data_IF_486347085526
#
_entry.id   IF_486347085526
#
_cell.length_a   1.000
_cell.length_b   1.000
_cell.length_c   1.000
_cell.angle_alpha   90.00
_cell.angle_beta   90.00
_cell.angle_gamma   90.00
#
_symmetry.space_group_name_H-M   'P 1'
#
loop_
_entity.id
_entity.type
_entity.pdbx_description
1 polymer ?
#
# COMPACT_ATOMS: atom_id res chain seq x y z
N UNK A 1 29.43 -7.49 34.02
CA UNK A 1 28.17 -8.40 33.02
C UNK A 1 26.62 -8.05 32.42
N UNK A 2 25.94 -8.23 33.32
CA UNK A 2 24.50 -8.68 33.72
C UNK A 2 23.82 -7.18 33.23
N UNK A 3 24.32 -5.90 33.58
CA UNK A 3 23.90 -5.04 32.74
C UNK A 3 23.92 -4.94 31.37
N UNK A 4 24.86 -5.29 30.58
CA UNK A 4 24.92 -5.27 29.26
C UNK A 4 24.36 -6.24 28.71
N UNK A 5 23.94 -7.42 29.35
CA UNK A 5 22.69 -8.12 28.83
C UNK A 5 21.32 -7.81 28.98
N UNK A 6 21.00 -7.25 30.12
CA UNK A 6 19.44 -6.94 29.95
C UNK A 6 19.23 -5.45 29.08
N UNK A 7 20.35 -4.56 29.07
CA UNK A 7 20.49 -3.75 27.42
C UNK A 7 20.63 -4.34 26.65
N UNK A 8 21.12 -4.97 26.40
CA UNK A 8 20.79 -5.54 24.83
C UNK A 8 19.73 -5.97 24.05
N UNK A 9 19.13 -7.11 25.37
CA UNK A 9 17.84 -7.84 25.27
C UNK A 9 16.51 -6.71 25.27
N UNK A 10 16.49 -5.57 26.02
CA UNK A 10 15.54 -4.72 26.09
C UNK A 10 15.84 -3.76 24.88
N UNK A 11 17.13 -3.57 23.80
CA UNK A 11 17.43 -3.01 22.39
C UNK A 11 16.32 -4.03 21.23
N UNK A 12 16.68 -5.41 21.37
CA UNK A 12 16.17 -6.54 20.63
C UNK A 12 14.45 -6.54 20.96
N UNK A 13 14.00 -5.86 21.90
CA UNK A 13 12.40 -6.02 22.49
C UNK A 13 12.08 -4.99 21.41
N UNK A 14 12.57 -3.52 21.32
CA UNK A 14 12.35 -2.13 21.06
C UNK A 14 12.60 -2.82 19.78
N UNK A 15 13.61 -2.71 19.05
CA UNK A 15 13.58 -3.37 17.53
C UNK A 15 12.54 -4.17 16.86
N UNK A 16 12.51 -5.13 17.70
CA UNK A 16 11.50 -6.58 17.60
C UNK A 16 10.07 -5.45 17.19
N UNK A 17 9.87 -5.19 19.04
CA UNK A 17 8.55 -4.62 18.01
C UNK A 17 8.37 -3.34 17.56
N UNK A 18 9.15 -2.22 17.20
CA UNK A 18 9.15 -1.35 16.34
C UNK A 18 8.91 -2.29 14.44
N UNK A 19 9.90 -3.60 14.50
CA UNK A 19 9.75 -4.31 13.15
C UNK A 19 8.15 -4.90 12.87
N UNK A 20 7.44 -5.16 14.07
CA UNK A 20 6.25 -5.75 14.20
C UNK A 20 5.20 -4.97 13.76
N UNK A 21 5.08 -3.86 14.72
CA UNK A 21 4.13 -3.11 14.08
C UNK A 21 4.21 -1.82 12.81
N UNK A 22 5.42 -1.99 11.81
CA UNK A 22 4.88 -1.66 10.56
C UNK A 22 4.56 -2.42 9.40
N UNK A 23 3.71 -3.26 9.97
CA UNK A 23 2.95 -4.06 9.37
C UNK A 23 1.59 -2.99 8.46
N UNK A 24 1.45 -1.78 8.75
CA UNK A 24 0.34 -0.92 8.10
C UNK A 24 1.11 0.33 7.68
N UNK A 25 -0.10 0.74 6.87
CA UNK A 25 0.08 2.41 6.38
C UNK A 25 1.13 3.05 7.86
N UNK A 26 2.01 3.68 7.92
CA UNK A 26 3.08 4.16 9.23
C UNK A 26 1.83 5.12 9.94
N UNK A 27 1.85 5.12 11.31
CA UNK A 27 1.06 5.45 12.01
C UNK A 27 0.74 7.32 11.64
N UNK A 28 1.51 7.78 11.24
CA UNK A 28 1.31 9.63 10.83
C UNK A 28 0.83 9.83 9.55
N UNK A 29 0.29 8.42 9.05
CA UNK A 29 -0.50 8.51 7.49
C UNK A 29 -1.73 8.93 7.20
N UNK A 30 -2.07 9.99 6.83
CA UNK A 30 -3.57 10.47 7.11
C UNK A 30 -4.60 9.75 6.26
N UNK A 31 -5.52 9.05 6.64
CA UNK A 31 -6.75 8.40 5.54
C UNK A 31 -6.91 9.70 5.23
N UNK A 32 -7.03 9.27 3.58
CA UNK A 32 -8.16 10.69 3.16
C UNK A 32 -9.59 10.71 3.48
N UNK A 33 -10.37 11.89 3.64
CA UNK A 33 -11.52 11.49 3.48
C UNK A 33 -12.65 10.74 2.69
N UNK A 34 -13.54 10.65 2.71
CA UNK A 34 -14.47 9.82 1.34
C UNK A 34 -14.57 10.72 0.74
N UNK A 35 -14.31 10.88 -0.87
CA UNK A 35 -14.66 11.75 -2.01
C UNK A 35 -13.79 11.34 -3.03
N UNK A 36 -13.73 12.91 -3.92
CA UNK A 36 -12.98 12.88 -5.17
C UNK A 36 -11.15 12.61 -4.63
N UNK A 37 -10.46 11.75 -5.12
CA UNK A 37 -9.07 11.11 -4.67
C UNK A 37 -8.60 11.77 -5.65
N UNK A 38 -7.39 11.97 -6.05
CA UNK A 38 -6.23 12.30 -6.73
C UNK A 38 -4.76 12.09 -5.96
N UNK A 39 -4.03 11.34 -6.61
CA UNK A 39 -2.96 10.47 -5.89
C UNK A 39 -1.87 9.55 -6.78
N UNK A 40 -0.79 10.06 -6.39
CA UNK A 40 0.46 8.95 -7.36
C UNK A 40 1.28 8.24 -6.21
N UNK A 41 1.48 7.29 -7.31
CA UNK A 41 2.27 5.82 -6.59
C UNK A 41 2.48 4.66 -7.76
N UNK A 42 2.50 3.81 -7.11
CA UNK A 42 2.25 2.80 -7.76
C UNK A 42 1.54 1.15 -7.96
N UNK A 43 1.13 0.68 -8.92
CA UNK A 43 -0.10 -0.56 -9.03
C UNK A 43 1.42 -1.99 -7.96
N UNK A 44 0.90 -2.02 -6.85
CA UNK A 44 1.70 -3.32 -6.29
C UNK A 44 0.94 -4.16 -5.56
N UNK A 45 0.89 -5.13 -5.22
CA UNK A 45 0.27 -6.91 -4.39
C UNK A 45 -0.11 -6.04 -2.63
N UNK A 46 -1.21 -5.68 -2.38
CA UNK A 46 -1.54 -5.85 -1.32
C UNK A 46 -0.95 -6.10 -0.35
N UNK A 47 -0.77 -5.94 0.96
CA UNK A 47 0.15 -7.02 2.41
C UNK A 47 -1.04 -7.77 2.50
N UNK A 48 -0.66 -8.89 3.01
CA UNK A 48 -1.27 -10.01 3.75
C UNK A 48 -1.60 -9.95 5.20
N UNK A 49 -2.24 -10.06 5.80
CA UNK A 49 -2.46 -9.96 7.25
C UNK A 49 -1.60 -10.54 8.10
N UNK A 50 -1.74 -11.95 7.62
CA UNK A 50 -1.61 -13.69 7.66
C UNK A 50 -0.24 -14.12 7.55
N UNK A 51 0.98 -14.57 8.43
CA UNK A 51 1.92 -14.91 7.76
C UNK A 51 2.78 -16.40 7.68
N UNK A 52 1.42 -17.21 7.76
CA UNK A 52 1.57 -18.85 7.84
C UNK A 52 1.86 -19.29 7.00
N UNK A 53 2.66 -20.02 7.58
CA UNK A 53 3.70 -20.73 6.21
C UNK A 53 3.26 -21.28 4.93
N UNK A 54 2.92 -20.50 4.53
CA UNK A 54 2.29 -20.90 2.86
C UNK A 54 1.55 -19.61 1.77
N UNK A 55 2.32 -18.46 1.60
CA UNK A 55 2.30 -17.51 1.00
C UNK A 55 1.78 -18.21 -0.33
N UNK A 56 0.67 -18.46 -0.54
CA UNK A 56 0.15 -18.67 -1.98
C UNK A 56 0.43 -17.62 -2.82
N UNK A 57 0.74 -17.87 -4.21
CA UNK A 57 1.35 -16.63 -5.08
C UNK A 57 -0.13 -16.12 -5.48
N UNK A 58 -0.90 -15.48 -4.91
CA UNK A 58 -2.18 -14.85 -4.44
C UNK A 58 -1.30 -13.37 -4.10
N UNK A 59 -1.40 -12.43 -5.50
CA UNK A 59 -1.10 -11.64 -5.48
C UNK A 59 -2.54 -10.42 -5.81
N UNK A 60 -2.92 -10.05 -4.66
CA UNK A 60 -4.12 -9.41 -4.99
C UNK A 60 -3.99 -8.20 -5.53
N UNK A 61 -4.17 -7.47 -6.71
CA UNK A 61 -3.53 -6.11 -6.80
C UNK A 61 -4.20 -5.10 -6.49
N UNK A 62 -3.58 -4.14 -6.11
CA UNK A 62 -4.20 -2.79 -5.58
C UNK A 62 -3.14 -1.66 -5.59
N UNK A 63 -3.05 -0.44 -4.81
CA UNK A 63 -2.49 0.75 -5.49
C UNK A 63 -1.56 1.47 -4.08
N UNK A 64 -0.41 1.33 -4.07
CA UNK A 64 0.00 2.15 -2.85
C UNK A 64 0.59 3.53 -3.16
N UNK A 65 0.16 4.65 -3.06
CA UNK A 65 0.72 5.60 -3.06
C UNK A 65 1.85 6.07 -2.39
N UNK A 66 2.21 7.70 -2.68
CA UNK A 66 3.54 7.95 -2.20
C UNK A 66 3.30 7.84 -0.70
N UNK A 67 2.47 8.16 0.02
CA UNK A 67 2.27 8.29 1.11
C UNK A 67 2.21 7.24 1.98
N UNK A 68 2.61 6.38 1.21
CA UNK A 68 3.01 4.61 1.57
C UNK A 68 1.27 4.16 2.07
N UNK A 69 0.17 4.53 1.35
CA UNK A 69 -0.99 4.14 1.68
C UNK A 69 -1.66 3.15 0.70
N UNK A 70 -1.82 1.51 1.60
CA UNK A 70 -2.24 1.13 0.43
C UNK A 70 -3.97 0.82 0.15
N UNK A 71 -4.93 0.92 -1.41
CA UNK A 71 -5.49 1.16 -1.71
C UNK A 71 -6.03 -0.32 -2.20
N UNK A 72 -7.37 -0.48 -1.97
CA UNK A 72 -8.07 -1.72 -2.83
C UNK A 72 -8.25 -1.02 -4.64
N UNK A 73 -8.14 -1.54 -5.61
CA UNK A 73 -8.40 -0.75 -6.53
C UNK A 73 -9.31 -1.51 -7.43
N UNK A 74 -10.27 -0.20 -7.89
CA UNK A 74 -11.26 -1.04 -8.64
C UNK A 74 -11.32 0.01 -10.14
N UNK A 75 -11.08 -0.49 -11.37
CA UNK A 75 -11.02 0.35 -12.17
C UNK A 75 -12.65 0.81 -12.43
N UNK A 76 -12.50 1.59 -13.35
CA UNK A 76 -13.85 2.54 -13.91
C UNK A 76 -13.78 3.01 -15.35
N UNK A 77 -12.37 3.17 -15.44
CA UNK A 77 -12.02 3.96 -16.55
C UNK A 77 -11.87 3.12 -17.45
N UNK A 78 -12.83 3.34 -19.14
CA UNK A 78 -12.92 2.74 -20.16
C UNK A 78 -11.65 2.79 -20.94
N UNK A 79 -10.36 3.41 -20.88
CA UNK A 79 -9.03 2.95 -21.23
C UNK A 79 -8.13 2.01 -20.77
N UNK A 80 -8.75 1.83 -19.16
CA UNK A 80 -8.32 0.49 -18.68
C UNK A 80 -9.40 -0.17 -18.29
N UNK A 81 -9.59 -0.94 -19.32
CA UNK A 81 -10.78 -1.81 -18.77
C UNK A 81 -10.73 -3.00 -17.59
N UNK A 82 -9.48 -3.67 -18.18
CA UNK A 82 -8.91 -4.65 -17.44
C UNK A 82 -7.49 -4.40 -16.56
N UNK A 83 -8.13 -4.33 -15.11
CA UNK A 83 -6.51 -3.57 -14.35
C UNK A 83 -5.48 -4.42 -14.81
N UNK A 84 -5.71 -5.90 -14.67
CA UNK A 84 -4.33 -6.78 -14.93
C UNK A 84 -3.47 -5.74 -16.61
N UNK A 85 -4.01 -5.06 -17.39
CA UNK A 85 -3.28 -4.57 -18.22
C UNK A 85 -2.54 -3.08 -18.14
N UNK A 86 -3.09 -2.88 -16.55
CA UNK A 86 -2.49 -1.18 -15.76
C UNK A 86 -0.56 -1.84 -15.87
N UNK A 87 0.32 -0.50 -15.97
CA UNK A 87 1.15 -0.41 -15.72
C UNK A 87 1.73 -1.20 -14.54
N UNK A 88 2.27 -2.48 -14.38
CA UNK A 88 2.60 -2.81 -12.87
C UNK A 88 3.95 -2.35 -12.23
N UNK A 89 4.53 -2.29 -13.86
CA UNK A 89 6.09 -1.03 -13.66
C UNK A 89 5.85 0.46 -14.04
N UNK A 90 5.60 0.99 -12.94
CA UNK A 90 5.68 2.82 -13.33
C UNK A 90 4.82 3.72 -12.31
N UNK A 91 5.66 4.95 -12.24
CA UNK A 91 4.90 6.18 -11.21
C UNK A 91 3.06 6.31 -12.15
N UNK A 92 2.26 6.07 -11.50
CA UNK A 92 1.37 6.51 -11.82
C UNK A 92 0.15 7.19 -10.81
N UNK A 93 -0.47 8.26 -11.65
CA UNK A 93 -1.70 9.14 -10.91
C UNK A 93 -3.14 8.89 -11.26
N UNK A 94 -3.60 8.51 -10.01
CA UNK A 94 -5.16 8.16 -10.43
C UNK A 94 -5.67 8.73 -9.72
N UNK A 95 -7.06 9.11 -10.57
CA UNK A 95 -8.00 10.54 -10.04
C UNK A 95 -9.10 9.40 -10.38
N UNK A 96 -9.72 9.35 -8.80
CA UNK A 96 -11.00 8.67 -8.59
C UNK A 96 -11.91 8.70 -7.60
N UNK A 97 -13.00 8.24 -7.08
CA UNK A 97 -13.84 8.42 -5.67
C UNK A 97 -12.83 6.94 -4.70
N UNK A 98 -12.78 7.48 -3.41
CA UNK A 98 -12.11 7.23 -2.10
C UNK A 98 -13.24 7.12 -1.56
N UNK A 99 -13.33 5.76 -1.32
CA UNK A 99 -14.36 5.23 0.57
C UNK A 99 -13.77 4.33 1.22
N UNK A 100 -13.24 4.86 2.49
CA UNK A 100 -12.26 4.13 3.73
C UNK A 100 -13.41 2.88 4.19
N UNK A 101 -12.72 1.96 4.40
CA UNK A 101 -12.85 0.84 4.72
C UNK A 101 -11.79 0.19 5.72
N UNK A 102 -11.57 0.89 7.07
CA UNK A 102 -10.71 0.48 8.33
C UNK A 102 -10.54 -1.34 8.02
N UNK A 103 -12.35 -1.72 8.48
CA UNK A 103 -12.47 -2.61 9.21
C UNK A 103 -12.53 -3.60 8.30
N UNK A 104 -12.48 -3.86 6.93
CA UNK A 104 -13.14 -4.33 5.55
C UNK A 104 -11.91 -5.45 4.81
N UNK A 105 -11.32 -6.11 5.69
CA UNK A 105 -10.68 -7.72 4.83
C UNK A 105 -9.35 -8.33 6.31
N UNK A 106 -10.44 -9.24 6.28
CA UNK A 106 -9.31 -10.26 7.09
C UNK A 106 -7.87 -10.68 6.74
N UNK A 107 -7.86 -10.83 5.23
CA UNK A 107 -6.55 -11.01 4.61
C UNK A 107 -5.75 -10.11 4.25
N UNK A 108 -5.88 -8.93 3.92
CA UNK A 108 -5.54 -8.28 3.17
C UNK A 108 -5.64 -6.52 4.19
N UNK A 109 -4.15 -5.79 3.47
CA UNK A 109 -4.01 -4.58 4.69
C UNK A 109 -4.81 -3.62 3.21
N UNK A 110 -5.20 -2.95 4.10
CA UNK A 110 -5.26 -1.35 3.13
C UNK A 110 -6.48 -0.34 3.15
N UNK A 111 -6.47 0.68 3.00
CA UNK A 111 -7.40 1.64 4.38
C UNK A 111 -8.82 1.90 3.41
N UNK A 112 -8.94 1.86 2.28
CA UNK A 112 -10.08 1.64 1.71
C UNK A 112 -10.04 1.51 0.43
N UNK A 113 -10.99 1.39 -0.60
CA UNK A 113 -11.17 1.27 -1.42
C UNK A 113 -11.10 2.84 -2.82
N UNK A 114 -10.37 2.47 -3.61
CA UNK A 114 -10.25 3.70 -4.71
C UNK A 114 -10.98 3.19 -6.10
N UNK A 115 -12.16 3.79 -6.12
CA UNK A 115 -12.51 3.59 -7.78
C UNK A 115 -11.70 4.41 -8.92
N UNK A 116 -11.29 4.38 -9.45
CA UNK A 116 -10.73 5.56 -10.28
C UNK A 116 -11.07 5.16 -11.50
N UNK A 117 -11.34 6.16 -11.56
CA UNK A 117 -12.31 6.94 -12.92
C UNK A 117 -11.35 7.17 -13.83
N UNK A 118 -10.15 8.07 -13.56
CA UNK A 118 -9.22 8.05 -14.73
C UNK A 118 -6.97 7.58 -14.24
N UNK A 119 -6.55 6.82 -15.30
CA UNK A 119 -5.03 6.54 -14.61
C UNK A 119 -4.44 7.53 -15.40
N UNK A 120 -3.33 7.64 -15.02
CA UNK A 120 -2.21 8.76 -16.03
C UNK A 120 -1.05 8.46 -15.57
N UNK A 121 -0.11 7.46 -16.86
CA UNK A 121 1.35 7.41 -16.77
C UNK A 121 1.93 8.28 -16.40
N UNK A 122 2.75 8.15 -15.54
CA UNK A 122 3.78 9.38 -15.14
C UNK A 122 5.23 8.97 -15.92
N UNK A 123 5.27 9.70 -16.99
CA UNK A 123 6.98 9.25 -17.77
C UNK A 123 8.10 9.45 -16.67
N UNK A 124 8.78 8.51 -16.31
CA UNK A 124 9.75 8.86 -15.36
C UNK A 124 10.71 10.12 -16.38
N UNK A 125 11.09 10.75 -16.21
CA UNK A 125 12.23 11.82 -17.26
C UNK A 125 13.56 11.18 -16.64
N UNK A 126 14.26 10.13 -17.22
CA UNK A 126 15.53 9.58 -17.00
C UNK A 126 16.07 10.87 -17.71
N UNK A 127 16.86 11.95 -17.04
CA UNK A 127 17.33 12.84 -17.49
C UNK A 127 18.79 12.14 -17.32
N UNK A 128 19.35 11.45 -17.62
CA UNK A 128 20.29 10.97 -18.02
C UNK A 128 21.48 12.05 -18.12
N UNK A 129 22.43 11.81 -17.26
CA UNK A 129 23.49 13.32 -16.75
C UNK A 129 24.29 11.91 -17.52
#
# INVERSE_FOLDING_TARGET
MIKKIVATIFLLLVAGGIYWNWRGAPPWVRIPNTGILTTQGMMTCLPHRSFELGSTMECLSGFKDDQGRYFMLRVTDPNYKDPLKLPVSGHIEIEGIFTPMPDFNEKYLYVGILEATKITKLTSTRTSI
#
